data_IF_605207806904
#
_entry.id   IF_605207806904
#
_cell.length_a   1.000
_cell.length_b   1.000
_cell.length_c   1.000
_cell.angle_alpha   90.00
_cell.angle_beta   90.00
_cell.angle_gamma   90.00
#
_symmetry.space_group_name_H-M   'P 1'
#
loop_
_entity.id
_entity.type
_entity.pdbx_description
1 polymer ?
#
# COMPACT_ATOMS: atom_id res chain seq x y z
N UNK A 1 4.59 13.23 7.25
CA UNK A 1 3.69 12.91 6.00
C UNK A 1 4.68 12.51 4.50
N UNK A 2 4.55 11.57 4.44
CA UNK A 2 5.53 10.48 3.61
C UNK A 2 5.02 10.58 2.03
N UNK A 3 6.20 10.25 1.09
CA UNK A 3 6.02 10.09 -0.37
C UNK A 3 6.40 8.97 -0.60
N UNK A 4 5.41 8.38 -1.09
CA UNK A 4 5.37 6.67 -2.21
C UNK A 4 6.84 6.60 -2.67
N UNK A 5 7.44 8.01 -3.55
CA UNK A 5 8.77 7.80 -4.58
C UNK A 5 10.11 7.66 -3.46
N UNK A 6 9.85 7.95 -2.10
CA UNK A 6 11.01 7.95 -1.59
C UNK A 6 11.43 7.21 -0.42
N UNK A 7 9.68 6.54 -0.53
CA UNK A 7 9.99 5.79 0.94
C UNK A 7 11.00 4.46 0.97
N UNK A 8 11.68 4.45 1.58
CA UNK A 8 12.87 3.05 2.24
C UNK A 8 12.03 2.23 2.69
N UNK A 9 10.80 2.05 3.59
CA UNK A 9 10.40 0.87 3.72
C UNK A 9 9.68 -0.04 2.53
N UNK A 10 9.07 -1.00 3.75
CA UNK A 10 7.67 -2.00 3.04
C UNK A 10 6.70 -0.75 2.45
N UNK A 11 5.72 -1.57 1.74
CA UNK A 11 4.51 -0.91 1.30
C UNK A 11 3.61 -2.16 1.50
N UNK A 12 2.40 -1.55 1.84
CA UNK A 12 1.67 -2.48 1.67
C UNK A 12 0.19 -1.86 0.99
N UNK A 13 -1.07 -2.33 1.02
CA UNK A 13 -2.24 -1.74 0.38
C UNK A 13 -2.86 -1.74 1.85
N UNK A 14 -4.01 -0.55 1.58
CA UNK A 14 -5.16 -0.53 2.74
C UNK A 14 -6.32 -1.51 2.35
N UNK A 15 -6.32 -2.33 2.84
CA UNK A 15 -7.87 -3.55 2.62
C UNK A 15 -9.00 -2.63 2.61
N UNK A 16 -9.24 -1.44 2.86
CA UNK A 16 -10.63 -0.67 2.41
C UNK A 16 -10.43 -0.08 1.31
N UNK A 17 -9.65 0.14 0.43
CA UNK A 17 -9.54 1.19 -0.63
C UNK A 17 -8.54 0.69 -1.83
N UNK A 18 -7.85 -0.13 -1.34
CA UNK A 18 -6.57 -0.55 -2.15
C UNK A 18 -5.22 0.07 -2.54
N UNK A 19 -5.35 1.33 -1.96
CA UNK A 19 -3.87 2.59 -1.92
C UNK A 19 -3.23 1.61 -1.14
N UNK A 20 -1.76 2.29 -1.42
CA UNK A 20 -0.54 1.65 -1.21
C UNK A 20 -0.65 2.89 0.48
N UNK A 21 -0.21 1.93 1.32
CA UNK A 21 0.19 2.46 2.59
C UNK A 21 1.16 2.10 3.57
N UNK A 22 1.71 2.75 4.22
CA UNK A 22 2.93 2.05 4.94
C UNK A 22 3.08 2.42 6.38
N UNK A 23 3.72 1.79 7.64
CA UNK A 23 3.80 1.91 8.97
C UNK A 23 4.36 2.77 9.27
N UNK A 24 3.82 3.82 9.70
CA UNK A 24 4.13 5.17 10.51
C UNK A 24 4.69 4.72 11.69
N UNK A 25 5.73 6.03 11.81
CA UNK A 25 6.79 6.12 13.34
C UNK A 25 5.80 5.20 14.42
N UNK A 26 6.14 4.46 14.88
CA UNK A 26 5.87 4.23 16.23
C UNK A 26 5.54 4.95 16.97
N UNK A 27 4.60 4.71 17.84
CA UNK A 27 4.11 5.78 19.07
C UNK A 27 4.22 4.85 20.12
N UNK A 28 4.91 5.23 21.31
CA UNK A 28 5.14 4.54 22.46
C UNK A 28 3.66 4.02 23.27
N UNK A 29 2.56 5.03 22.88
CA UNK A 29 1.32 4.63 23.55
C UNK A 29 0.40 3.67 22.51
N UNK A 30 0.42 4.44 21.57
CA UNK A 30 -1.03 3.49 20.72
C UNK A 30 0.03 2.44 19.28
N UNK A 31 1.18 2.33 19.41
CA UNK A 31 2.36 1.08 18.59
C UNK A 31 2.10 2.30 17.43
N UNK A 32 2.38 1.57 16.09
CA UNK A 32 2.59 1.98 14.81
C UNK A 32 1.42 2.19 13.91
N UNK A 33 0.62 3.39 13.60
CA UNK A 33 -0.90 3.43 12.24
C UNK A 33 -0.06 3.34 10.95
N UNK A 34 -0.97 2.49 10.42
CA UNK A 34 -0.75 2.59 9.00
C UNK A 34 -1.46 3.72 8.36
N UNK A 35 -0.86 4.49 7.76
CA UNK A 35 -1.36 5.43 6.75
C UNK A 35 -1.04 5.57 5.70
N UNK A 36 -1.65 6.60 4.78
CA UNK A 36 -1.85 6.66 3.61
C UNK A 36 -0.61 7.58 2.58
N UNK A 37 -0.18 7.78 1.69
CA UNK A 37 1.04 8.46 1.36
C UNK A 37 -0.01 9.97 0.95
N UNK A 38 1.22 10.73 0.44
CA UNK A 38 0.50 12.08 0.26
C UNK A 38 0.15 12.35 -1.09
N UNK A 39 0.49 11.46 -2.24
CA UNK A 39 0.31 11.69 -3.61
C UNK A 39 -1.27 10.87 -3.73
N UNK A 40 -1.94 10.40 -2.62
CA UNK A 40 -3.35 10.03 -2.52
C UNK A 40 -4.19 10.68 -1.88
N UNK A 41 -4.17 11.93 -1.24
CA UNK A 41 -5.27 12.96 -0.62
C UNK A 41 -5.81 13.62 -2.46
N UNK A 42 -5.60 13.39 -3.37
CA UNK A 42 -6.48 13.69 -4.15
C UNK A 42 -6.85 12.94 -5.19
N UNK A 43 -6.23 11.77 -5.31
CA UNK A 43 -6.91 10.59 -6.34
C UNK A 43 -7.57 9.77 -5.75
N UNK A 44 -7.85 9.18 -4.85
CA UNK A 44 -8.77 8.14 -4.27
C UNK A 44 -9.30 8.07 -2.51
N UNK A 45 -11.08 8.38 -2.48
CA UNK A 45 -11.10 8.48 -1.30
C UNK A 45 -11.08 7.34 -0.63
N UNK A 46 -10.18 7.30 0.42
CA UNK A 46 -10.73 6.34 1.63
C UNK A 46 -11.09 7.09 2.89
N UNK A 47 -12.16 5.91 3.52
CA UNK A 47 -13.36 7.13 4.33
C UNK A 47 -11.77 6.94 5.70
N UNK A 48 -11.01 6.30 6.12
CA UNK A 48 -9.92 6.10 7.02
C UNK A 48 -9.12 7.10 7.30
N UNK A 49 -8.86 7.93 5.55
CA UNK A 49 -8.20 9.03 5.45
C UNK A 49 -7.44 9.98 6.58
N UNK A 50 -6.26 10.24 6.48
CA UNK A 50 -5.51 10.02 6.46
C UNK A 50 -4.41 8.89 6.81
N UNK A 51 -5.15 7.89 7.38
CA UNK A 51 -4.87 6.58 8.05
C UNK A 51 -5.54 5.14 7.35
N UNK A 52 -5.09 4.23 7.15
CA UNK A 52 -5.01 3.37 6.20
C UNK A 52 -5.45 2.25 7.48
N UNK A 53 -6.73 1.53 7.18
CA UNK A 53 -7.54 0.25 7.97
C UNK A 53 -6.42 -0.75 7.84
N UNK A 54 -6.85 -1.99 7.51
CA UNK A 54 -5.95 -3.19 7.91
C UNK A 54 -4.64 -3.05 6.65
N UNK A 55 -3.38 -3.27 6.83
CA UNK A 55 -2.41 -3.45 5.57
C UNK A 55 -2.80 -5.08 5.17
N UNK A 56 -2.62 -5.02 4.13
CA UNK A 56 -2.47 -6.30 2.91
C UNK A 56 -0.89 -6.28 2.41
N UNK A 57 -0.13 -7.15 2.82
CA UNK A 57 1.19 -7.52 2.35
C UNK A 57 1.17 -8.05 0.66
N UNK A 58 1.82 -7.22 -0.10
CA UNK A 58 2.06 -7.58 -1.12
C UNK A 58 3.77 -7.25 -1.23
N UNK A 59 4.17 -8.41 -2.80
CA UNK A 59 5.34 -7.76 -3.00
C UNK A 59 5.79 -6.20 -3.98
N UNK A 60 5.50 -5.33 -3.28
CA UNK A 60 5.77 -4.08 -3.78
C UNK A 60 7.02 -3.76 -4.64
N UNK A 61 6.51 -3.54 -6.35
CA UNK A 61 7.79 -3.20 -6.94
C UNK A 61 7.36 -1.19 -7.14
N UNK A 62 8.63 -0.76 -6.65
CA UNK A 62 8.25 0.76 -6.95
C UNK A 62 8.57 0.92 -8.68
N UNK A 63 7.59 0.61 -9.31
CA UNK A 63 7.66 0.26 -10.78
C UNK A 63 6.03 1.14 -11.04
N UNK A 64 6.34 1.76 -11.84
CA UNK A 64 5.10 2.61 -12.49
C UNK A 64 4.07 1.84 -12.78
N UNK A 65 2.60 2.15 -12.69
CA UNK A 65 1.74 1.53 -13.62
C UNK A 65 1.99 0.51 -14.46
N UNK A 66 2.35 1.31 -15.19
CA UNK A 66 2.72 0.74 -16.39
C UNK A 66 3.50 0.04 -16.37
N UNK A 67 5.33 -0.30 -15.78
CA UNK A 67 5.80 -1.06 -15.62
C UNK A 67 4.84 -2.15 -14.87
N UNK A 68 4.28 -2.07 -13.97
CA UNK A 68 3.93 -3.72 -13.31
C UNK A 68 2.51 -3.61 -14.43
N UNK A 69 1.81 -3.05 -15.64
CA UNK A 69 1.11 -3.72 -16.30
C UNK A 69 1.82 -4.86 -17.41
N UNK A 70 3.01 -4.28 -18.02
CA UNK A 70 4.02 -4.17 -18.51
C UNK A 70 4.34 -5.60 -17.99
N UNK A 71 4.92 -5.66 -17.06
CA UNK A 71 5.45 -7.19 -16.17
C UNK A 71 4.18 -8.27 -15.93
N UNK A 72 3.03 -7.81 -15.96
CA UNK A 72 1.68 -8.49 -15.67
C UNK A 72 1.04 -8.90 -16.73
N UNK A 73 0.76 -9.17 -18.03
CA UNK A 73 -0.29 -8.60 -19.13
C UNK A 73 -1.04 -9.24 -18.26
N UNK A 74 -2.58 -9.11 -18.73
CA UNK A 74 -3.76 -9.91 -18.45
C UNK A 74 -4.26 -10.43 -17.03
N UNK A 75 -3.68 -10.03 -15.72
CA UNK A 75 -4.61 -9.91 -14.30
C UNK A 75 -4.64 -8.70 -14.29
N UNK A 76 -5.70 -8.46 -14.87
CA UNK A 76 -7.15 -7.72 -14.41
C UNK A 76 -7.34 -7.92 -13.22
N UNK A 77 -7.77 -9.28 -12.91
CA UNK A 77 -8.43 -9.68 -12.05
C UNK A 77 -8.47 -10.79 -11.09
N UNK A 78 -7.57 -11.18 -11.05
CA UNK A 78 -6.54 -12.37 -9.87
C UNK A 78 -5.13 -11.89 -9.50
N UNK A 79 -4.82 -11.21 -8.56
CA UNK A 79 -4.08 -10.92 -7.96
C UNK A 79 -4.09 -11.65 -6.32
N UNK A 80 -4.05 -13.13 -7.16
CA UNK A 80 -4.18 -14.25 -6.05
C UNK A 80 -2.91 -13.75 -5.05
N UNK A 81 -3.63 -13.85 -3.98
CA UNK A 81 -2.89 -13.84 -2.81
C UNK A 81 -2.05 -15.46 -2.83
N UNK A 82 -0.86 -14.85 -3.36
CA UNK A 82 0.34 -16.47 -2.78
C UNK A 82 0.23 -16.53 -1.75
N UNK A 83 -0.27 -17.54 -1.12
CA UNK A 83 -0.46 -18.41 -0.06
C UNK A 83 0.63 -19.39 -1.04
N UNK A 84 1.93 -19.48 0.36
CA UNK A 84 2.96 -21.02 0.06
C UNK A 84 3.39 -20.82 1.48
N UNK A 85 2.68 -21.78 2.54
CA UNK A 85 2.95 -23.15 3.23
C UNK A 85 4.11 -23.67 3.65
N UNK A 86 3.92 -23.97 4.71
CA UNK A 86 4.37 -24.51 6.09
C UNK A 86 5.30 -22.96 6.73
#
# INVERSE_FOLDING_TARGET
MESIRTHAGPVFLCSACGQPCYEGAEDPECGSALQHFQEQWDGVRCATFPLAAKKIEVDWLPVSLDDLRARYPGKRREVRVLGAAC
#
